data_IF_093017119575
#
_entry.id   IF_093017119575
#
_cell.length_a   1.000
_cell.length_b   1.000
_cell.length_c   1.000
_cell.angle_alpha   90.00
_cell.angle_beta   90.00
_cell.angle_gamma   90.00
#
_symmetry.space_group_name_H-M   'P 1'
#
loop_
_entity.id
_entity.type
_entity.pdbx_description
1 polymer ?
#
# COMPACT_ATOMS: atom_id res chain seq x y z
N UNK A 1 -21.67 5.59 -20.47
CA UNK A 1 -22.15 4.29 -19.94
C UNK A 1 -21.55 4.30 -18.83
N UNK A 2 -23.07 3.78 -17.87
CA UNK A 2 -22.97 3.88 -16.46
C UNK A 2 -22.10 2.74 -15.93
N UNK A 3 -20.95 3.15 -14.60
CA UNK A 3 -20.55 2.05 -14.35
C UNK A 3 -21.54 0.13 -14.30
N UNK A 4 -22.59 0.99 -13.19
CA UNK A 4 -23.58 -0.26 -13.00
C UNK A 4 -23.85 -1.34 -14.42
N UNK A 5 -23.87 -0.66 -15.51
CA UNK A 5 -23.84 -1.14 -16.68
C UNK A 5 -22.71 -2.40 -17.20
N UNK A 6 -21.45 -1.94 -16.95
CA UNK A 6 -20.33 -2.91 -16.84
C UNK A 6 -20.22 -3.91 -15.81
N UNK A 7 -20.82 -3.41 -14.29
CA UNK A 7 -20.79 -4.51 -13.67
C UNK A 7 -21.99 -5.71 -13.48
N UNK A 8 -23.21 -5.31 -14.52
CA UNK A 8 -24.23 -5.96 -14.76
C UNK A 8 -24.12 -6.79 -16.24
N UNK A 9 -23.43 -5.99 -17.10
CA UNK A 9 -23.56 -6.56 -18.31
C UNK A 9 -22.77 -7.82 -18.03
N UNK A 10 -23.77 -9.55 -18.03
CA UNK A 10 -22.97 -10.71 -17.86
C UNK A 10 -22.38 -10.99 -19.66
N UNK A 11 -22.56 -10.09 -20.25
CA UNK A 11 -22.19 -10.47 -22.37
C UNK A 11 -21.60 -9.44 -22.76
N UNK A 12 -20.69 -8.54 -22.28
CA UNK A 12 -20.27 -7.46 -22.55
C UNK A 12 -18.69 -8.08 -23.06
N UNK A 13 -18.57 -8.72 -24.52
CA UNK A 13 -17.56 -9.12 -24.77
C UNK A 13 -15.78 -8.29 -24.77
N UNK A 14 -16.07 -7.17 -25.03
CA UNK A 14 -15.25 -5.69 -24.55
C UNK A 14 -14.69 -5.91 -23.37
N UNK A 15 -15.35 -6.28 -22.17
CA UNK A 15 -14.80 -6.34 -21.38
C UNK A 15 -14.56 -8.27 -20.67
N UNK A 16 -14.49 -9.17 -21.40
CA UNK A 16 -14.32 -10.15 -21.73
C UNK A 16 -12.94 -10.55 -21.66
N UNK A 17 -12.59 -9.62 -23.48
CA UNK A 17 -11.14 -10.02 -24.07
C UNK A 17 -10.17 -9.57 -22.99
N UNK A 18 -10.50 -8.46 -22.17
CA UNK A 18 -9.26 -7.77 -21.31
C UNK A 18 -8.75 -9.19 -20.01
N UNK A 19 -10.09 -9.47 -19.64
CA UNK A 19 -9.80 -10.34 -18.48
C UNK A 19 -9.02 -11.85 -18.55
N UNK A 20 -8.71 -11.75 -20.00
CA UNK A 20 -7.77 -13.23 -20.54
C UNK A 20 -6.40 -13.22 -20.77
N UNK A 21 -6.06 -11.68 -20.65
CA UNK A 21 -4.60 -11.57 -21.20
C UNK A 21 -4.03 -10.12 -20.37
N UNK A 22 -3.04 -10.42 -19.73
CA UNK A 22 -2.25 -9.87 -18.49
C UNK A 22 -1.68 -8.63 -18.91
N UNK A 23 -0.82 -8.65 -20.74
CA UNK A 23 -0.68 -7.39 -21.29
C UNK A 23 -1.67 -6.56 -21.91
N UNK A 24 -2.70 -6.66 -22.65
CA UNK A 24 -3.66 -6.47 -22.64
C UNK A 24 -4.34 -5.29 -21.57
N UNK A 25 -3.93 -5.89 -20.40
CA UNK A 25 -4.61 -5.11 -19.40
C UNK A 25 -3.73 -3.43 -19.24
N UNK A 26 -2.61 -3.98 -18.78
CA UNK A 26 -1.38 -2.85 -19.10
C UNK A 26 -1.99 -1.53 -20.19
N UNK A 27 -2.37 -2.35 -21.51
CA UNK A 27 -2.53 -1.55 -22.61
C UNK A 27 -3.75 -0.17 -22.16
N UNK A 28 -4.73 -1.13 -21.87
CA UNK A 28 -6.15 -0.98 -21.73
C UNK A 28 -6.30 0.33 -20.46
N UNK A 29 -5.29 0.57 -19.50
CA UNK A 29 -5.27 1.40 -18.68
C UNK A 29 -4.62 2.35 -19.22
N UNK A 30 -4.02 2.58 -20.08
CA UNK A 30 -2.92 3.23 -20.57
C UNK A 30 -4.13 3.97 -21.74
N UNK A 31 -5.00 3.45 -22.18
CA UNK A 31 -6.14 3.40 -23.13
C UNK A 31 -7.46 4.37 -22.16
N UNK A 32 -7.40 3.61 -20.77
CA UNK A 32 -8.68 4.69 -20.50
C UNK A 32 -7.86 5.93 -20.11
N UNK A 33 -6.65 5.63 -19.42
CA UNK A 33 -5.93 6.99 -19.06
C UNK A 33 -5.79 8.50 -20.17
N UNK A 34 -5.32 8.42 -21.27
CA UNK A 34 -5.49 8.81 -22.29
C UNK A 34 -6.67 9.28 -22.60
N UNK A 35 -7.63 8.76 -22.38
CA UNK A 35 -9.20 9.06 -23.08
C UNK A 35 -9.82 10.05 -21.64
N UNK A 36 -8.67 9.84 -20.59
CA UNK A 36 -9.49 11.52 -19.79
C UNK A 36 -8.48 12.78 -19.99
N UNK A 37 -9.57 14.01 -20.28
CA UNK A 37 -8.46 15.22 -19.97
C UNK A 37 -7.57 15.38 -18.94
N UNK A 38 -6.67 15.78 -19.72
CA UNK A 38 -5.35 15.94 -19.03
C UNK A 38 -5.32 16.59 -17.66
N UNK A 39 -5.97 17.96 -17.85
CA UNK A 39 -5.93 18.92 -16.02
C UNK A 39 -6.89 17.61 -15.28
N UNK A 40 -7.41 16.70 -15.46
CA UNK A 40 -7.87 15.80 -14.53
C UNK A 40 -8.19 14.37 -14.33
N UNK A 41 -6.73 13.94 -14.71
CA UNK A 41 -5.85 12.99 -15.34
C UNK A 41 -5.84 12.58 -14.11
N UNK A 42 -6.16 11.60 -13.47
CA UNK A 42 -5.42 10.70 -11.98
C UNK A 42 -4.26 10.38 -12.28
N UNK A 43 -2.96 10.37 -11.22
CA UNK A 43 -1.77 9.64 -10.75
C UNK A 43 -1.61 8.34 -11.97
N UNK A 44 -1.23 7.80 -12.16
CA UNK A 44 -0.72 6.56 -12.49
C UNK A 44 -0.57 5.71 -10.51
N UNK A 45 -1.27 4.36 -10.58
CA UNK A 45 -1.21 3.09 -9.70
C UNK A 45 0.67 3.29 -9.36
N UNK A 46 0.47 3.08 -7.86
CA UNK A 46 1.42 3.24 -7.21
C UNK A 46 1.05 1.90 -5.82
N UNK A 47 1.92 0.95 -6.29
CA UNK A 47 1.98 -0.48 -5.77
C UNK A 47 2.81 0.05 -4.47
N UNK A 48 2.22 -0.20 -3.14
CA UNK A 48 2.52 0.20 -1.78
C UNK A 48 3.11 -0.57 -0.72
N UNK A 49 2.74 -1.73 -0.82
CA UNK A 49 3.33 -3.20 -0.33
C UNK A 49 2.43 -4.15 -0.39
N UNK A 50 3.30 -5.23 -0.50
CA UNK A 50 2.53 -6.46 -0.87
C UNK A 50 3.29 -7.55 0.94
N UNK A 51 1.95 -8.05 0.85
CA UNK A 51 1.57 -9.06 2.09
C UNK A 51 1.63 -10.74 1.30
N UNK A 52 2.60 -10.85 1.79
CA UNK A 52 2.80 -12.53 0.72
C UNK A 52 2.71 -13.26 1.85
N UNK A 53 2.19 -14.94 1.97
CA UNK A 53 2.60 -15.81 2.83
C UNK A 53 3.36 -16.81 1.89
N UNK A 54 3.84 -17.83 2.98
CA UNK A 54 4.42 -19.09 2.95
C UNK A 54 4.66 -19.85 3.96
N UNK A 55 4.93 -21.55 3.75
CA UNK A 55 5.19 -22.35 4.55
C UNK A 55 6.58 -22.97 5.24
N UNK A 56 7.18 -23.04 6.03
CA UNK A 56 8.42 -24.41 5.95
C UNK A 56 7.38 -25.44 6.40
N UNK A 57 7.61 -26.46 5.68
CA UNK A 57 7.28 -28.21 5.96
C UNK A 57 7.48 -28.83 7.33
N UNK A 58 8.32 -28.12 8.02
CA UNK A 58 8.27 -28.17 9.70
C UNK A 58 7.19 -27.35 10.57
N UNK A 59 6.84 -27.73 11.80
CA UNK A 59 6.40 -26.89 12.80
C UNK A 59 7.34 -26.45 13.59
N UNK A 60 6.61 -24.88 13.82
CA UNK A 60 7.95 -24.26 14.90
C UNK A 60 7.83 -24.71 16.29
N UNK A 61 8.38 -24.99 16.99
CA UNK A 61 8.33 -24.62 18.35
C UNK A 61 8.21 -22.88 18.50
N UNK A 62 7.27 -22.34 19.23
CA UNK A 62 7.35 -21.22 19.10
C UNK A 62 8.12 -20.13 20.29
N UNK A 63 7.89 -21.65 21.52
CA UNK A 63 8.58 -20.87 22.73
C UNK A 63 9.82 -21.54 22.66
N UNK A 64 10.92 -22.31 22.37
CA UNK A 64 12.08 -22.57 21.60
C UNK A 64 12.54 -21.44 21.23
N UNK A 65 12.15 -21.44 19.79
CA UNK A 65 11.93 -19.97 18.91
C UNK A 65 12.69 -19.18 19.70
N UNK A 66 12.00 -18.31 20.53
CA UNK A 66 11.82 -17.12 21.42
C UNK A 66 13.08 -17.02 22.56
N UNK A 67 12.94 -18.40 23.12
CA UNK A 67 14.26 -18.33 23.82
C UNK A 67 15.35 -18.01 23.44
N UNK A 68 15.66 -18.73 21.95
CA UNK A 68 16.98 -18.85 21.14
C UNK A 68 17.22 -18.10 20.64
N UNK A 69 16.40 -17.42 20.30
CA UNK A 69 16.53 -15.84 19.57
C UNK A 69 16.75 -14.74 20.59
N UNK A 70 16.13 -14.58 21.23
CA UNK A 70 17.06 -14.01 22.65
C UNK A 70 18.83 -14.05 22.86
N UNK A 71 18.99 -14.99 23.33
CA UNK A 71 20.15 -15.70 23.13
C UNK A 71 21.57 -15.10 22.29
N UNK A 72 20.61 -14.99 20.74
CA UNK A 72 22.02 -14.82 19.80
C UNK A 72 22.47 -13.32 20.48
N UNK A 73 23.68 -13.23 20.44
CA UNK A 73 24.55 -12.41 20.62
C UNK A 73 24.58 -11.48 19.64
N UNK A 74 24.92 -10.01 19.56
CA UNK A 74 25.13 -8.90 18.58
C UNK A 74 25.70 -9.39 17.42
N UNK A 75 26.92 -10.38 17.69
CA UNK A 75 28.11 -11.02 17.09
C UNK A 75 27.20 -11.95 15.76
N UNK A 76 26.90 -13.02 16.42
CA UNK A 76 26.18 -13.58 15.56
C UNK A 76 24.95 -13.41 14.86
N UNK A 77 24.58 -12.19 14.59
CA UNK A 77 23.84 -11.41 13.78
C UNK A 77 24.45 -10.72 12.98
N UNK A 78 26.01 -10.16 13.31
CA UNK A 78 25.98 -9.45 12.53
C UNK A 78 27.08 -10.53 11.42
N UNK A 79 27.05 -12.00 11.53
CA UNK A 79 27.84 -12.79 10.65
C UNK A 79 26.36 -12.77 9.45
N UNK A 80 25.39 -12.47 9.76
CA UNK A 80 24.19 -12.66 8.82
C UNK A 80 24.16 -11.21 7.66
N UNK A 81 24.53 -10.06 8.28
CA UNK A 81 24.83 -8.85 8.09
C UNK A 81 25.95 -9.06 7.96
N UNK A 82 25.44 -9.46 6.01
CA UNK A 82 26.60 -8.71 5.55
C UNK A 82 26.75 -7.36 5.47
N UNK A 83 28.12 -7.22 5.93
CA UNK A 83 28.79 -5.39 6.44
C UNK A 83 28.29 -4.29 5.42
N UNK A 84 27.85 -5.01 4.32
CA UNK A 84 27.46 -3.85 3.30
C UNK A 84 26.45 -3.31 3.33
N UNK A 85 25.06 -3.96 3.58
CA UNK A 85 24.15 -3.83 3.71
C UNK A 85 23.33 -3.80 5.28
N UNK A 86 23.01 -2.92 5.70
CA UNK A 86 22.78 -2.37 7.31
C UNK A 86 21.39 -3.18 7.56
N UNK A 87 21.57 -4.24 7.72
CA UNK A 87 20.11 -4.66 8.45
C UNK A 87 19.64 -5.28 9.91
N UNK A 88 18.15 -5.08 10.13
CA UNK A 88 18.31 -5.50 12.11
C UNK A 88 17.10 -6.49 11.71
N UNK A 89 17.45 -7.38 12.40
CA UNK A 89 16.58 -8.13 12.54
C UNK A 89 15.70 -8.42 14.63
N UNK A 90 14.50 -7.83 14.43
CA UNK A 90 14.42 -7.67 15.74
C UNK A 90 13.04 -8.49 16.28
N UNK A 91 12.89 -9.42 17.51
CA UNK A 91 11.76 -9.88 17.85
C UNK A 91 10.55 -8.76 18.64
N UNK A 92 9.86 -8.93 18.40
CA UNK A 92 8.64 -7.85 18.91
C UNK A 92 7.75 -8.68 20.15
N UNK A 93 7.57 -7.93 21.13
CA UNK A 93 6.51 -8.12 22.25
C UNK A 93 5.40 -8.45 21.68
N UNK A 94 4.74 -9.40 21.57
CA UNK A 94 3.67 -9.61 21.35
C UNK A 94 2.52 -10.30 22.34
N UNK A 95 1.26 -9.69 22.51
CA UNK A 95 0.48 -10.60 23.29
C UNK A 95 -0.30 -11.81 22.79
N UNK A 96 -0.35 -11.65 21.16
CA UNK A 96 -0.74 -13.22 21.19
C UNK A 96 0.34 -14.11 20.61
N UNK A 97 -0.73 -15.20 21.43
CA UNK A 97 0.21 -16.79 22.15
C UNK A 97 0.64 -17.18 21.29
N UNK A 98 -0.44 -17.30 19.66
CA UNK A 98 0.36 -18.47 18.77
C UNK A 98 1.22 -17.76 17.64
N UNK A 99 1.24 -16.86 17.66
CA UNK A 99 2.61 -16.01 16.84
C UNK A 99 4.08 -15.49 17.41
N UNK A 100 5.08 -15.67 16.74
CA UNK A 100 6.42 -14.52 16.68
C UNK A 100 5.70 -13.87 15.64
N UNK A 101 6.20 -12.21 16.37
CA UNK A 101 6.14 -11.06 15.22
C UNK A 101 7.87 -10.84 15.72
N UNK A 102 8.31 -10.53 14.16
CA UNK A 102 9.61 -9.83 13.87
C UNK A 102 9.45 -9.02 12.98
N UNK A 103 10.54 -8.08 13.47
CA UNK A 103 10.48 -7.04 12.51
C UNK A 103 12.32 -6.62 11.96
N UNK A 104 12.12 -6.72 10.30
CA UNK A 104 13.11 -6.88 9.55
C UNK A 104 13.14 -5.46 9.18
N UNK A 105 14.63 -4.51 9.33
CA UNK A 105 14.75 -3.31 9.14
C UNK A 105 15.90 -3.09 8.60
N UNK A 106 15.85 -2.77 7.20
CA UNK A 106 17.12 -2.21 6.31
C UNK A 106 16.92 -0.74 6.14
N UNK A 107 18.25 -0.21 5.46
CA UNK A 107 18.20 1.23 4.64
C UNK A 107 17.10 1.46 4.20
N UNK A 108 16.31 1.10 3.52
CA UNK A 108 14.91 1.27 2.18
C UNK A 108 13.76 0.75 3.58
N UNK A 109 13.82 -0.04 4.02
CA UNK A 109 12.13 -0.21 4.38
C UNK A 109 12.26 -1.26 5.82
N UNK A 110 10.91 -0.76 6.34
CA UNK A 110 10.44 -1.86 7.87
C UNK A 110 9.37 -2.99 7.39
N UNK A 111 9.95 -4.45 7.51
CA UNK A 111 9.07 -5.29 7.24
C UNK A 111 8.56 -6.24 8.46
N UNK A 112 7.52 -6.27 8.45
CA UNK A 112 6.51 -7.17 9.81
C UNK A 112 6.34 -8.69 9.34
N UNK A 113 7.46 -9.62 10.03
CA UNK A 113 7.14 -11.01 9.66
C UNK A 113 6.02 -11.82 10.73
N UNK A 114 5.36 -12.60 10.51
CA UNK A 114 4.77 -13.17 11.20
C UNK A 114 4.85 -15.02 11.53
N UNK A 115 5.26 -15.76 12.45
CA UNK A 115 5.65 -16.64 12.59
C UNK A 115 4.29 -17.50 13.02
N UNK A 116 3.85 -18.72 12.68
CA UNK A 116 2.79 -19.64 13.33
C UNK A 116 3.84 -21.19 13.54
N UNK A 117 2.95 -21.52 14.68
CA UNK A 117 3.54 -23.06 14.60
C UNK A 117 3.27 -24.07 14.03
N UNK A 118 2.25 -23.87 12.96
CA UNK A 118 2.04 -25.05 11.57
C UNK A 118 2.94 -24.26 10.38
N UNK A 119 4.29 -23.57 11.22
CA UNK A 119 5.13 -23.35 9.92
C UNK A 119 4.88 -22.44 9.17
N UNK A 120 3.45 -21.64 9.11
CA UNK A 120 2.94 -20.46 8.42
C UNK A 120 3.93 -19.04 8.47
N UNK A 121 4.21 -18.42 7.83
CA UNK A 121 5.36 -17.07 7.14
C UNK A 121 4.40 -16.47 7.09
N UNK A 122 4.05 -15.16 7.58
CA UNK A 122 3.61 -13.74 6.61
C UNK A 122 4.39 -12.89 6.73
N UNK A 123 4.59 -12.43 5.52
CA UNK A 123 5.92 -11.30 5.65
C UNK A 123 5.30 -10.06 5.22
N UNK A 124 4.64 -8.79 5.42
CA UNK A 124 4.15 -7.72 5.41
C UNK A 124 5.05 -6.21 4.87
N UNK A 125 5.19 -6.04 4.11
CA UNK A 125 5.72 -4.52 3.67
C UNK A 125 6.93 -4.90 2.90
N UNK A 126 6.97 -5.71 2.02
CA UNK A 126 7.45 -5.99 0.70
C UNK A 126 7.30 -4.92 -0.54
N UNK A 127 8.18 -4.86 -0.84
CA UNK A 127 7.87 -3.93 -2.23
C UNK A 127 7.39 -4.39 -3.43
N UNK A 128 8.40 -6.22 -3.58
CA UNK A 128 8.14 -7.18 -4.72
C UNK A 128 8.31 -8.02 -3.96
N UNK A 129 7.95 -9.23 -5.26
CA UNK A 129 8.01 -10.72 -4.69
C UNK A 129 9.47 -10.99 -4.85
N UNK A 130 10.68 -10.50 -5.15
CA UNK A 130 12.05 -10.64 -4.95
C UNK A 130 12.81 -10.45 -3.52
N UNK A 131 11.98 -9.24 -3.00
CA UNK A 131 12.39 -8.71 -1.86
C UNK A 131 11.36 -9.89 -0.48
N UNK A 132 10.25 -10.22 -0.91
CA UNK A 132 9.54 -11.56 -0.05
C UNK A 132 10.49 -12.56 0.16
N UNK A 133 11.31 -13.61 -1.06
CA UNK A 133 12.15 -14.49 -1.17
C UNK A 133 13.49 -14.16 -0.24
N UNK A 134 13.64 -13.02 -0.58
CA UNK A 134 14.73 -12.59 0.28
C UNK A 134 14.87 -12.74 1.54
N UNK A 135 13.72 -12.62 2.39
CA UNK A 135 13.71 -11.82 3.47
C UNK A 135 13.14 -13.46 4.17
N UNK A 136 12.53 -14.45 3.58
CA UNK A 136 12.18 -15.61 3.50
C UNK A 136 13.41 -16.64 3.66
N UNK A 137 14.65 -16.23 2.98
CA UNK A 137 15.52 -17.51 2.95
C UNK A 137 16.58 -16.74 4.11
N UNK A 138 16.59 -15.54 4.17
CA UNK A 138 17.31 -14.76 5.54
C UNK A 138 16.57 -15.26 6.81
N UNK A 139 15.31 -15.68 6.78
CA UNK A 139 14.69 -16.55 7.78
C UNK A 139 14.78 -17.87 8.21
N UNK A 140 15.30 -18.24 7.28
CA UNK A 140 15.44 -19.85 6.95
C UNK A 140 17.04 -20.20 7.37
N UNK A 141 17.59 -19.02 7.61
CA UNK A 141 19.22 -19.06 8.01
C UNK A 141 19.32 -19.08 9.57
N UNK A 142 18.68 -17.74 9.64
CA UNK A 142 18.15 -17.09 11.12
C UNK A 142 17.60 -18.93 12.31
N UNK A 143 16.62 -19.84 11.37
CA UNK A 143 16.18 -20.87 12.30
C UNK A 143 17.58 -21.88 11.96
N UNK A 144 18.36 -21.66 10.77
CA UNK A 144 19.46 -22.87 11.10
C UNK A 144 20.35 -22.70 12.15
N UNK A 145 20.91 -21.24 12.40
CA UNK A 145 21.85 -20.69 13.88
C UNK A 145 21.22 -20.52 15.19
N UNK A 146 19.37 -20.51 15.35
CA UNK A 146 19.12 -20.56 16.34
C UNK A 146 18.51 -21.91 17.01
N UNK A 147 18.16 -22.43 15.86
CA UNK A 147 17.58 -23.84 16.29
C UNK A 147 18.62 -25.16 15.86
N UNK A 148 20.12 -24.57 15.15
CA UNK A 148 20.53 -25.86 14.99
C UNK A 148 19.96 -26.75 13.26
N UNK A 149 19.01 -26.06 13.10
CA UNK A 149 18.15 -27.29 12.50
C UNK A 149 17.99 -26.49 10.71
N UNK A 150 18.25 -27.11 9.82
CA UNK A 150 18.77 -26.46 7.99
C UNK A 150 17.62 -26.72 7.45
N UNK A 151 16.33 -27.93 8.13
CA UNK A 151 15.38 -28.50 7.64
C UNK A 151 14.01 -27.54 7.59
N UNK A 152 14.45 -25.98 8.02
CA UNK A 152 13.78 -24.87 7.52
C UNK A 152 13.77 -24.18 6.67
N UNK A 153 12.79 -25.13 5.61
CA UNK A 153 12.81 -24.32 3.81
C UNK A 153 11.81 -24.37 3.04
N UNK A 154 11.65 -22.75 2.59
CA UNK A 154 10.34 -22.58 2.54
C UNK A 154 9.86 -23.14 0.57
N UNK A 155 9.16 -24.04 0.61
CA UNK A 155 9.06 -23.99 -0.71
C UNK A 155 8.70 -23.08 -1.38
N UNK A 156 9.07 -22.92 -2.78
CA UNK A 156 8.47 -21.96 -3.97
C UNK A 156 7.16 -22.07 -4.46
N UNK A 157 6.13 -23.66 -4.30
CA UNK A 157 5.02 -23.32 -4.46
C UNK A 157 4.25 -22.86 -3.05
N UNK A 158 4.54 -22.22 -2.05
CA UNK A 158 4.10 -22.56 -1.26
C UNK A 158 3.74 -20.52 -0.64
N UNK A 159 4.95 -20.13 -1.82
CA UNK A 159 4.62 -18.54 -1.84
C UNK A 159 3.52 -17.91 -2.52
N UNK A 160 2.16 -17.53 -1.74
CA UNK A 160 1.26 -16.93 -2.39
C UNK A 160 0.78 -15.17 -1.82
N UNK A 161 0.60 -14.11 -2.92
CA UNK A 161 0.54 -13.13 -2.07
C UNK A 161 -1.05 -13.03 -1.59
N UNK A 162 -1.04 -12.75 -0.70
CA UNK A 162 -2.42 -12.38 -0.11
C UNK A 162 -3.09 -10.95 0.01
N UNK A 163 -2.37 -10.23 0.08
CA UNK A 163 -2.82 -8.37 -0.20
C UNK A 163 -2.06 -7.77 -0.82
N UNK A 164 -2.34 -7.12 -1.90
CA UNK A 164 -1.02 -6.04 -2.23
C UNK A 164 -2.41 -4.24 -1.84
N UNK A 165 -1.75 -3.34 -1.39
CA UNK A 165 -2.36 -1.90 -0.97
C UNK A 165 -1.33 -1.47 -2.18
N UNK A 166 -2.08 -0.35 -2.56
CA UNK A 166 -1.78 0.93 -3.63
C UNK A 166 -2.36 1.64 -3.18
N UNK A 167 -1.68 3.05 -4.02
CA UNK A 167 -2.36 4.57 -4.05
C UNK A 167 -2.81 5.37 -4.98
N UNK A 168 -3.35 6.23 -5.53
CA UNK A 168 -3.26 6.95 -6.79
C UNK A 168 -3.92 8.44 -6.32
N UNK A 169 -3.67 9.73 -6.72
CA UNK A 169 -3.89 10.63 -6.58
C UNK A 169 -5.23 10.75 -7.82
N UNK A 170 -6.33 12.42 -7.68
CA UNK A 170 -7.25 12.09 -8.25
C UNK A 170 -6.52 13.81 -9.02
N UNK A 171 -5.82 14.20 -8.36
CA UNK A 171 -4.94 15.72 -8.52
C UNK A 171 -5.53 16.94 -8.26
N UNK A 172 -6.71 16.30 -7.36
CA UNK A 172 -8.00 17.67 -7.42
C UNK A 172 -8.46 17.47 -5.70
N UNK A 173 -8.82 18.29 -5.07
CA UNK A 173 -10.09 18.04 -4.02
C UNK A 173 -11.13 17.70 -4.29
N UNK A 174 -11.30 16.85 -3.70
CA UNK A 174 -12.99 16.48 -3.61
C UNK A 174 -14.03 16.62 -1.97
N UNK A 175 -15.19 16.65 -2.79
CA UNK A 175 -16.35 16.43 -1.62
C UNK A 175 -16.51 15.19 -1.17
N UNK A 176 -16.36 15.01 0.37
CA UNK A 176 -16.22 13.57 0.45
C UNK A 176 -17.72 13.04 0.73
N UNK A 177 -18.83 14.41 1.59
CA UNK A 177 -19.92 13.96 1.32
C UNK A 177 -20.94 13.56 0.14
N UNK A 178 -20.28 14.06 -1.01
CA UNK A 178 -20.82 14.33 -2.27
C UNK A 178 -20.88 12.55 -2.39
N UNK A 179 -19.13 12.60 -2.61
CA UNK A 179 -18.78 10.66 -2.57
C UNK A 179 -19.68 9.86 -1.99
N UNK A 180 -19.97 9.94 -0.75
CA UNK A 180 -20.30 8.87 0.24
C UNK A 180 -21.69 8.79 -0.49
N UNK A 181 -22.59 9.77 -0.50
CA UNK A 181 -24.04 9.86 -1.44
C UNK A 181 -23.78 9.11 -2.44
N UNK A 182 -23.54 9.28 -3.68
CA UNK A 182 -23.24 8.88 -4.61
C UNK A 182 -23.14 7.32 -4.18
N UNK A 183 -21.49 6.44 -4.03
CA UNK A 183 -21.46 5.25 -4.13
C UNK A 183 -22.99 4.60 -3.04
N UNK A 184 -23.40 5.31 -2.27
CA UNK A 184 -24.46 4.96 -1.48
C UNK A 184 -26.02 4.69 -2.06
N UNK A 185 -25.83 5.37 -3.51
CA UNK A 185 -27.18 4.69 -4.42
C UNK A 185 -26.77 3.80 -4.66
N UNK A 186 -26.25 3.04 -4.77
CA UNK A 186 -25.91 1.83 -5.45
C UNK A 186 -25.39 0.64 -4.27
N UNK A 187 -26.04 0.50 -3.14
CA UNK A 187 -26.01 -0.65 -2.08
C UNK A 187 -25.61 -1.78 -2.29
N UNK A 188 -26.25 -2.08 -3.48
CA UNK A 188 -26.08 -3.68 -4.09
C UNK A 188 -24.68 -3.87 -4.68
N UNK A 189 -23.84 -3.02 -4.60
CA UNK A 189 -22.57 -3.17 -5.52
C UNK A 189 -21.46 -2.63 -4.35
N UNK A 190 -22.12 -1.86 -3.96
CA UNK A 190 -20.66 -0.91 -3.06
C UNK A 190 -21.20 -0.68 -1.51
N UNK A 191 -20.22 -1.56 -0.39
CA UNK A 191 -20.23 -1.12 1.19
C UNK A 191 -19.80 0.06 1.46
N UNK A 192 -20.85 1.02 1.44
CA UNK A 192 -20.25 2.57 1.58
C UNK A 192 -19.73 2.52 3.55
N UNK A 193 -19.01 3.00 3.98
CA UNK A 193 -19.03 3.43 5.62
C UNK A 193 -18.31 5.21 5.73
N UNK A 194 -18.87 6.37 5.94
CA UNK A 194 -18.20 7.72 6.07
C UNK A 194 -18.42 8.07 7.35
N UNK A 195 -17.39 7.84 8.10
CA UNK A 195 -18.26 8.38 9.83
C UNK A 195 -16.52 9.37 10.17
N UNK A 196 -16.33 10.91 9.78
CA UNK A 196 -15.53 11.84 9.26
C UNK A 196 -15.08 11.78 11.09
N UNK A 197 -15.74 11.78 12.16
CA UNK A 197 -15.03 11.83 13.00
C UNK A 197 -14.36 11.15 13.90
N UNK A 198 -14.21 9.60 13.08
CA UNK A 198 -13.54 8.69 13.46
C UNK A 198 -12.52 8.33 12.03
N UNK A 199 -12.63 8.75 11.11
CA UNK A 199 -11.93 8.26 9.94
C UNK A 199 -11.77 8.97 9.06
N UNK A 200 -11.20 10.11 8.28
CA UNK A 200 -11.08 11.37 7.48
C UNK A 200 -11.15 11.00 6.27
N UNK A 201 -11.75 9.78 5.61
CA UNK A 201 -11.94 8.84 4.43
C UNK A 201 -13.51 8.14 4.56
N UNK A 202 -13.92 8.57 3.21
CA UNK A 202 -15.03 7.67 2.51
C UNK A 202 -14.29 5.91 1.94
N UNK A 203 -14.80 5.06 2.78
CA UNK A 203 -14.56 3.63 2.85
C UNK A 203 -15.35 3.07 2.12
N UNK A 204 -15.01 2.64 0.97
CA UNK A 204 -15.88 1.84 -0.32
C UNK A 204 -15.29 0.21 -0.51
N UNK A 205 -16.07 -0.99 -0.02
CA UNK A 205 -15.76 -2.02 -0.29
C UNK A 205 -16.60 -2.75 -1.42
N UNK A 206 -16.43 -3.36 -2.27
CA UNK A 206 -16.56 -3.82 -3.63
C UNK A 206 -16.00 -4.83 -4.14
N UNK A 207 -16.46 -5.68 -4.91
CA UNK A 207 -15.76 -7.08 -5.69
C UNK A 207 -16.08 -6.31 -7.13
N UNK A 208 -14.80 -5.87 -7.59
CA UNK A 208 -14.26 -5.74 -9.10
C UNK A 208 -14.70 -6.08 -10.40
N UNK A 209 -15.35 -7.73 -10.31
CA UNK A 209 -15.91 -8.38 -10.71
C UNK A 209 -16.22 -9.71 -10.04
N UNK A 210 -17.08 -10.58 -10.64
CA UNK A 210 -17.88 -11.86 -10.21
C UNK A 210 -16.90 -12.96 -9.69
N UNK A 211 -15.43 -13.06 -9.84
CA UNK A 211 -14.37 -14.06 -9.81
C UNK A 211 -13.48 -13.30 -9.12
N UNK A 212 -13.50 -11.66 -8.87
CA UNK A 212 -12.28 -11.50 -7.84
C UNK A 212 -12.71 -11.49 -6.40
N UNK A 213 -11.74 -10.71 -5.78
CA UNK A 213 -12.26 -10.60 -4.14
C UNK A 213 -12.90 -9.37 -4.16
N UNK A 214 -13.37 -8.81 -3.12
CA UNK A 214 -13.72 -7.81 -2.52
C UNK A 214 -12.23 -7.32 -2.10
N UNK A 215 -12.58 -5.55 -2.73
CA UNK A 215 -11.44 -4.92 -1.98
C UNK A 215 -12.08 -3.71 -1.43
N UNK A 216 -10.99 -2.76 -0.55
CA UNK A 216 -11.32 -1.96 0.18
C UNK A 216 -10.76 -0.68 -0.56
N UNK A 217 -11.59 0.58 -0.78
CA UNK A 217 -11.12 1.52 -1.14
C UNK A 217 -11.07 3.08 -0.26
N UNK A 218 -10.21 3.61 0.30
CA UNK A 218 -10.08 4.68 1.27
C UNK A 218 -10.02 6.18 0.26
N UNK A 219 -11.35 6.94 0.07
CA UNK A 219 -10.86 8.06 -0.41
C UNK A 219 -11.18 9.06 0.28
N UNK A 220 -10.07 9.87 0.28
CA UNK A 220 -9.73 11.29 1.20
C UNK A 220 -10.06 12.56 0.45
N UNK A 221 -10.48 13.46 1.04
CA UNK A 221 -10.49 15.08 0.71
C UNK A 221 -9.82 15.59 -0.10
N UNK A 222 -8.26 15.48 0.29
CA UNK A 222 -7.49 15.57 -1.01
C UNK A 222 -7.17 15.45 -1.91
N UNK A 223 -8.16 14.36 -2.65
CA UNK A 223 -8.34 13.06 -3.67
C UNK A 223 -6.77 12.26 -3.94
N UNK A 224 -6.45 11.60 -2.45
CA UNK A 224 -5.68 10.79 -2.72
C UNK A 224 -6.71 9.59 -2.06
N UNK A 225 -5.95 8.44 -3.17
CA UNK A 225 -6.99 7.33 -3.15
C UNK A 225 -6.24 5.74 -2.52
N UNK A 226 -6.74 5.14 -1.83
CA UNK A 226 -5.55 3.89 -1.40
C UNK A 226 -6.65 2.89 -1.20
N UNK A 227 -6.08 2.00 -2.10
CA UNK A 227 -6.80 0.53 -2.93
C UNK A 227 -6.47 -0.76 -1.91
N UNK A 228 -6.63 -1.59 -0.91
CA UNK A 228 -6.43 -2.59 -0.14
C UNK A 228 -7.20 -3.98 -0.29
N UNK A 229 -6.90 -4.80 0.22
CA UNK A 229 -7.52 -5.81 -0.09
C UNK A 229 -6.98 -6.77 -1.18
N UNK A 230 -6.69 -6.36 -2.25
CA UNK A 230 -6.45 -7.09 -3.78
C UNK A 230 -5.26 -7.84 -3.72
N UNK A 231 -5.46 -9.09 -4.08
CA UNK A 231 -4.12 -10.25 -4.06
C UNK A 231 -3.76 -10.19 -5.73
N UNK A 232 -4.67 -10.16 -6.94
CA UNK A 232 -3.96 -8.99 -8.09
C UNK A 232 -3.89 -8.06 -8.51
N UNK A 233 -2.85 -8.00 -9.68
CA UNK A 233 -2.41 -6.44 -10.23
C UNK A 233 -3.49 -6.15 -11.11
N UNK A 234 -4.58 -7.33 -11.27
CA UNK A 234 -6.05 -7.06 -11.90
C UNK A 234 -7.49 -6.53 -11.10
N UNK A 235 -7.35 -6.81 -10.30
CA UNK A 235 -8.04 -6.33 -9.06
C UNK A 235 -7.53 -5.05 -8.53
N UNK A 236 -6.54 -4.74 -8.76
CA UNK A 236 -5.85 -3.25 -7.94
C UNK A 236 -6.53 -2.08 -9.29
N UNK A 237 -6.19 -2.96 -10.65
CA UNK A 237 -6.30 -1.59 -11.68
C UNK A 237 -7.62 -1.80 -12.30
N UNK A 238 -8.66 -2.89 -11.72
CA UNK A 238 -9.96 -2.66 -11.87
C UNK A 238 -10.69 -1.79 -10.94
N UNK A 239 -9.98 -2.39 -9.75
CA UNK A 239 -10.82 -0.81 -8.67
C UNK A 239 -10.07 0.66 -9.23
N UNK A 240 -9.38 0.80 -9.54
CA UNK A 240 -8.69 1.98 -10.18
C UNK A 240 -9.81 2.34 -11.03
N UNK A 241 -10.25 1.56 -12.36
CA UNK A 241 -11.04 2.09 -13.31
C UNK A 241 -12.47 2.16 -12.30
N UNK A 242 -12.59 1.27 -11.82
CA UNK A 242 -14.25 2.03 -11.07
C UNK A 242 -14.27 3.27 -10.68
N UNK A 243 -13.36 3.45 -9.53
CA UNK A 243 -13.47 4.54 -9.07
C UNK A 243 -12.71 5.52 -9.17
N UNK A 244 -12.54 5.76 -10.46
CA UNK A 244 -12.09 7.11 -11.14
C UNK A 244 -13.30 7.39 -12.46
N UNK A 245 -13.90 6.39 -12.67
CA UNK A 245 -15.27 6.50 -13.51
C UNK A 245 -16.27 7.24 -12.40
N UNK A 246 -16.86 6.33 -11.31
CA UNK A 246 -17.47 6.56 -10.54
C UNK A 246 -17.75 8.04 -10.01
N UNK A 247 -16.27 8.36 -9.65
CA UNK A 247 -16.14 9.52 -9.41
C UNK A 247 -15.94 10.79 -9.99
N UNK A 248 -16.01 10.73 -11.52
CA UNK A 248 -16.03 11.12 -12.60
C UNK A 248 -17.49 11.87 -12.46
N UNK A 249 -18.24 10.68 -12.90
CA UNK A 249 -19.76 10.77 -12.79
C UNK A 249 -20.61 11.67 -12.00
N UNK A 250 -19.77 12.14 -11.01
CA UNK A 250 -20.46 12.73 -9.37
C UNK A 250 -20.40 14.80 -10.02
N UNK A 251 -21.36 15.03 -10.29
CA UNK A 251 -21.73 16.25 -10.65
C UNK A 251 -21.20 17.21 -9.55
N UNK A 252 -20.07 18.67 -9.75
CA UNK A 252 -19.60 19.43 -8.93
C UNK A 252 -18.57 18.62 -7.69
N UNK A 253 -18.18 17.45 -8.26
CA UNK A 253 -17.52 16.61 -7.19
C UNK A 253 -16.40 17.56 -6.61
N UNK A 254 -15.57 18.17 -7.28
CA UNK A 254 -14.20 18.65 -7.35
C UNK A 254 -14.84 20.24 -6.40
N UNK A 255 -13.70 20.36 -5.47
CA UNK A 255 -13.79 21.73 -4.56
C UNK A 255 -12.70 22.62 -4.83
N UNK A 256 -13.32 23.55 -5.61
CA UNK A 256 -12.64 24.54 -5.99
C UNK A 256 -11.42 25.05 -4.74
N UNK A 257 -10.13 25.35 -5.46
CA UNK A 257 -9.03 25.77 -4.04
C UNK A 257 -9.93 27.38 -3.62
N UNK A 258 -10.08 27.09 -2.13
CA UNK A 258 -10.73 28.43 -1.83
C UNK A 258 -9.22 29.63 -1.77
N UNK A 259 -10.08 30.55 -2.85
CA UNK A 259 -8.71 31.84 -2.79
C UNK A 259 -8.33 32.49 -2.52
N UNK A 260 -9.52 32.45 -0.95
CA UNK A 260 -8.93 32.90 -0.16
C UNK A 260 -8.40 32.23 1.23
N UNK A 261 -8.35 30.90 1.05
CA UNK A 261 -7.20 30.37 1.86
C UNK A 261 -5.41 30.29 1.66
N UNK A 262 -5.58 30.48 0.33
CA UNK A 262 -4.45 30.83 -0.54
C UNK A 262 -3.96 32.19 -0.36
N UNK A 263 -4.47 33.04 0.18
CA UNK A 263 -4.72 34.73 0.02
C UNK A 263 -4.16 34.77 1.32
N UNK A 264 -4.71 34.42 2.23
CA UNK A 264 -4.24 34.20 4.17
C UNK A 264 -2.85 33.25 4.14
N UNK A 265 -2.55 32.15 3.86
CA UNK A 265 -1.48 32.09 4.05
C UNK A 265 -0.61 32.24 3.02
N UNK A 266 -0.73 33.17 1.96
CA UNK A 266 0.64 34.39 1.35
C UNK A 266 0.37 35.23 2.23
N UNK A 267 -0.89 35.91 2.57
CA UNK A 267 -0.54 37.21 3.37
C UNK A 267 0.59 36.83 4.95
N UNK A 268 -0.09 36.03 5.15
CA UNK A 268 0.70 35.07 6.84
C UNK A 268 2.30 35.44 6.06
N UNK A 269 2.97 34.79 4.65
CA UNK A 269 3.90 34.62 4.26
C UNK A 269 5.22 35.75 3.41
N UNK A 270 3.41 36.34 3.10
CA UNK A 270 4.06 37.40 1.87
C UNK A 270 5.21 39.10 2.53
N UNK A 271 5.00 38.69 4.35
CA UNK A 271 6.11 39.59 5.06
C UNK A 271 7.62 39.18 4.67
N UNK A 272 7.55 37.77 4.00
CA UNK A 272 9.19 37.18 4.10
C UNK A 272 9.32 36.90 2.78
N UNK A 273 10.33 37.41 2.17
CA UNK A 273 11.27 36.64 1.03
C UNK A 273 11.55 35.62 1.16
N UNK A 274 11.47 34.35 0.23
CA UNK A 274 12.27 33.38 0.26
C UNK A 274 13.46 33.20 0.77
N UNK A 275 13.88 33.96 -0.20
CA UNK A 275 15.47 33.66 0.37
C UNK A 275 15.99 34.25 1.45
N UNK A 276 14.92 34.52 2.47
CA UNK A 276 15.44 35.62 3.72
C UNK A 276 14.99 34.20 4.41
N UNK A 277 13.87 33.65 4.27
CA UNK A 277 13.64 32.28 4.86
C UNK A 277 14.18 31.17 4.90
N UNK A 278 15.12 30.97 3.60
CA UNK A 278 16.19 29.61 2.94
C UNK A 278 16.73 30.38 4.51
N UNK A 279 17.70 31.58 3.78
CA UNK A 279 18.70 32.38 4.59
C UNK A 279 18.97 32.04 6.27
N UNK A 280 17.38 32.28 7.03
CA UNK A 280 17.36 32.12 8.42
C UNK A 280 17.15 30.78 8.86
N UNK A 281 16.69 29.72 8.10
CA UNK A 281 16.41 28.24 7.87
C UNK A 281 18.46 27.56 7.99
N UNK A 282 19.14 27.91 7.34
CA UNK A 282 20.53 27.74 6.80
C UNK A 282 20.91 28.38 8.32
N UNK A 283 20.93 29.55 8.43
CA UNK A 283 21.39 29.93 10.01
C UNK A 283 21.21 29.24 11.18
N UNK A 284 20.15 28.46 11.25
CA UNK A 284 19.55 27.59 12.11
C UNK A 284 20.59 25.97 12.25
N UNK A 285 21.07 25.88 11.08
CA UNK A 285 21.59 24.73 10.84
C UNK A 285 20.57 23.35 9.81
N UNK A 286 19.51 23.97 9.37
CA UNK A 286 18.75 23.40 7.95
C UNK A 286 19.41 23.76 6.82
N UNK A 287 19.92 22.50 6.16
CA UNK A 287 20.56 21.97 5.08
C UNK A 287 19.14 21.58 4.17
N UNK A 288 18.50 21.17 4.20
CA UNK A 288 17.45 20.41 3.43
C UNK A 288 16.04 20.44 4.50
N UNK A 289 14.77 20.35 3.24
CA UNK A 289 13.69 20.93 3.97
C UNK A 289 12.59 19.42 3.35
N UNK A 290 12.30 18.64 4.45
CA UNK A 290 11.32 17.45 3.58
C UNK A 290 9.86 18.06 3.29
N UNK A 291 9.05 18.14 1.75
CA UNK A 291 8.11 18.53 1.82
C UNK A 291 7.60 17.00 1.79
N UNK A 292 6.42 16.97 3.23
CA UNK A 292 5.52 16.19 3.60
C UNK A 292 4.59 15.40 2.74
N UNK A 293 4.49 15.95 1.25
CA UNK A 293 3.06 15.63 0.72
C UNK A 293 3.78 14.75 -0.29
N UNK A 294 5.46 14.90 -0.81
CA UNK A 294 5.74 14.44 -1.90
C UNK A 294 6.89 13.20 -1.85
N UNK A 295 7.63 13.19 -0.87
CA UNK A 295 9.15 12.66 -0.17
C UNK A 295 9.88 13.52 -1.10
N UNK A 296 9.58 14.64 -1.50
CA UNK A 296 11.22 15.28 -2.11
C UNK A 296 11.51 16.18 -0.66
N UNK A 297 12.61 15.73 -1.44
CA UNK A 297 14.07 17.06 -0.30
C UNK A 297 14.29 17.88 -1.28
N UNK A 298 14.25 19.26 -0.97
CA UNK A 298 14.84 20.18 -1.27
C UNK A 298 15.64 20.88 -0.29
N UNK A 299 17.39 20.71 -1.14
CA UNK A 299 18.46 20.68 -0.63
C UNK A 299 18.63 22.19 -0.59
N UNK A 300 19.51 23.45 -0.07
CA UNK A 300 19.62 24.34 0.14
C UNK A 300 21.23 24.57 -0.37
#
# INVERSE_FOLDING_TARGET
MSIISCLNHKNDTTFRGIVNNTFSYVLTLNEFRDNIQKEIRPSWIKLTTITMISKFEKKIDLEKFRLAFRLLNTLDLAEITNSKCHFVWEQKHTTFYNQITMVYRDVYSTKSIKLFPNGSIQVAGCSDLIDCKRIINQLSYIFKLVMGDTSFIAPIETFRIVMINSNFSLNYKINLLKVSRHFSKYDDVFKVSFEPDKYSAVKVKFKPANDMKEITTSIFGTGKIIITGAETLKEVAYGYNIINTTINDIEDVRVSPCEESKKELFDQISGHKIESVIKYAKKLGFNSWKLTTENRQINF
#
